data_IF_480692823526
#
_entry.id   IF_480692823526
#
_cell.length_a   1.000
_cell.length_b   1.000
_cell.length_c   1.000
_cell.angle_alpha   90.00
_cell.angle_beta   90.00
_cell.angle_gamma   90.00
#
_symmetry.space_group_name_H-M   'P 1'
#
loop_
_entity.id
_entity.type
_entity.pdbx_description
1 polymer ?
#
# COMPACT_ATOMS: atom_id res chain seq x y z
N UNK A 1 -18.34 8.32 -1.36
CA UNK A 1 -17.64 9.24 -1.86
C UNK A 1 -17.44 10.23 -0.38
N UNK A 2 -18.19 10.18 0.54
CA UNK A 2 -17.29 10.77 1.31
C UNK A 2 -16.24 10.57 2.06
N UNK A 3 -16.00 9.24 2.62
CA UNK A 3 -15.31 8.54 3.17
C UNK A 3 -14.38 9.03 2.20
N UNK A 4 -13.92 8.93 1.18
CA UNK A 4 -12.20 8.94 0.39
C UNK A 4 -12.62 10.52 0.49
N UNK A 5 -12.99 11.35 0.07
CA UNK A 5 -13.07 13.26 0.27
C UNK A 5 -12.55 13.43 1.63
N UNK A 6 -13.01 12.83 2.65
CA UNK A 6 -12.19 12.92 4.06
C UNK A 6 -10.54 12.13 4.49
N UNK A 7 -10.46 11.30 3.80
CA UNK A 7 -9.25 10.63 3.69
C UNK A 7 -8.25 11.19 2.74
N UNK A 8 -8.55 12.05 1.91
CA UNK A 8 -7.53 12.66 0.50
C UNK A 8 -7.58 13.70 1.21
N UNK A 9 -8.24 14.78 2.14
CA UNK A 9 -7.93 15.89 3.37
C UNK A 9 -6.83 15.25 4.42
N UNK A 10 -7.01 14.41 4.69
CA UNK A 10 -6.66 13.83 6.40
C UNK A 10 -4.88 13.85 5.61
N UNK A 11 -4.65 13.02 4.53
CA UNK A 11 -3.48 12.78 3.77
C UNK A 11 -3.07 14.04 2.94
N UNK A 12 -3.66 15.25 2.38
CA UNK A 12 -3.09 16.34 2.27
C UNK A 12 -2.61 17.15 3.31
N UNK A 13 -2.90 17.39 4.61
CA UNK A 13 -2.79 18.05 6.01
C UNK A 13 -1.49 17.22 6.32
N UNK A 14 -1.16 15.77 6.51
CA UNK A 14 -0.64 14.86 7.00
C UNK A 14 0.76 15.15 5.91
N UNK A 15 0.96 15.04 4.80
CA UNK A 15 2.07 14.94 3.57
C UNK A 15 2.81 16.07 3.17
N UNK A 16 1.88 17.25 3.51
CA UNK A 16 2.36 18.60 3.37
C UNK A 16 3.68 19.18 4.01
N UNK A 17 3.88 18.28 5.00
CA UNK A 17 5.25 18.69 5.72
C UNK A 17 6.73 18.01 5.05
N UNK A 18 6.06 16.58 4.59
CA UNK A 18 7.40 16.29 3.85
C UNK A 18 7.16 16.02 1.92
N UNK A 19 6.23 16.79 1.96
CA UNK A 19 6.41 17.93 0.45
C UNK A 19 6.81 16.90 -0.94
N UNK A 20 6.15 15.98 -1.11
CA UNK A 20 6.09 14.98 -1.90
C UNK A 20 6.08 15.78 -3.70
N UNK A 21 6.08 15.24 -4.31
CA UNK A 21 6.10 15.50 -6.00
C UNK A 21 4.79 15.47 -6.16
N UNK A 22 4.26 14.03 -5.65
CA UNK A 22 2.65 13.95 -5.90
C UNK A 22 2.43 13.18 -5.06
N UNK A 23 1.11 13.45 -4.11
CA UNK A 23 0.17 12.18 -3.75
C UNK A 23 -1.12 12.34 -4.03
N UNK A 24 -1.86 11.16 -3.29
CA UNK A 24 -3.63 11.12 -3.89
C UNK A 24 -3.76 9.27 -2.42
N UNK A 25 -4.64 9.50 -2.00
CA UNK A 25 -5.79 8.75 -1.89
C UNK A 25 -6.33 7.62 -2.51
N UNK A 26 -6.30 6.48 -2.53
CA UNK A 26 -7.70 5.39 -3.37
C UNK A 26 -8.13 5.05 -2.48
N UNK A 27 -9.72 4.58 -2.56
CA UNK A 27 -10.81 3.35 -1.64
C UNK A 27 -11.23 2.11 -2.77
N UNK A 28 -10.91 0.95 -1.53
CA UNK A 28 -11.29 -0.23 -2.47
C UNK A 28 -12.72 -0.68 -1.76
N UNK A 29 -13.25 -1.69 -1.98
CA UNK A 29 -14.34 -2.15 -1.43
C UNK A 29 -14.20 -3.28 -0.19
N UNK A 30 -12.68 -3.68 0.30
CA UNK A 30 -12.54 -4.08 0.92
C UNK A 30 -12.27 -6.09 0.55
N UNK A 31 -12.67 -6.44 -0.33
CA UNK A 31 -12.46 -7.36 -0.28
C UNK A 31 -11.45 -8.14 -1.33
N UNK A 32 -10.60 -8.82 -0.58
CA UNK A 32 -9.49 -9.68 -0.92
C UNK A 32 -9.39 -11.19 -0.65
N UNK A 33 -8.77 -11.82 -1.33
CA UNK A 33 -8.25 -12.90 -1.48
C UNK A 33 -7.01 -13.52 -0.84
N UNK A 34 -6.74 -14.64 -0.19
CA UNK A 34 -5.27 -15.22 -0.17
C UNK A 34 -4.31 -15.12 -1.53
N UNK A 35 -3.31 -14.73 -1.35
CA UNK A 35 -2.04 -14.35 -2.56
C UNK A 35 -1.46 -15.71 -2.64
N UNK A 36 -1.41 -16.53 -3.48
CA UNK A 36 -0.66 -17.47 -4.01
C UNK A 36 0.65 -17.89 -3.12
N UNK A 37 0.61 -18.87 -2.01
CA UNK A 37 1.59 -19.58 -1.46
C UNK A 37 3.16 -19.25 -1.58
N UNK A 38 3.01 -19.30 -2.81
CA UNK A 38 4.65 -19.07 -2.99
C UNK A 38 4.78 -17.43 -3.22
N UNK A 39 3.92 -16.61 -3.47
CA UNK A 39 4.16 -15.05 -3.30
C UNK A 39 4.22 -15.05 -1.70
N UNK A 40 3.30 -15.42 -1.26
CA UNK A 40 3.86 -15.15 0.63
C UNK A 40 5.14 -15.77 1.03
N UNK A 41 5.60 -16.96 0.74
CA UNK A 41 6.93 -17.07 1.09
C UNK A 41 7.97 -16.58 0.95
N UNK A 42 8.02 -15.74 -1.17
CA UNK A 42 8.82 -15.55 -1.27
C UNK A 42 9.07 -13.59 -0.76
N UNK A 43 8.04 -13.49 -0.66
CA UNK A 43 8.04 -12.05 0.06
C UNK A 43 8.10 -11.69 1.48
N UNK A 44 7.97 -12.67 2.44
CA UNK A 44 8.32 -12.61 3.79
C UNK A 44 9.46 -13.61 3.90
N UNK A 45 10.34 -14.31 2.89
CA UNK A 45 11.75 -14.90 2.90
C UNK A 45 12.53 -13.36 2.43
N UNK A 46 11.98 -12.24 2.20
CA UNK A 46 13.04 -10.87 1.48
C UNK A 46 13.00 -10.08 2.93
N UNK A 47 12.15 -10.63 3.82
CA UNK A 47 12.74 -9.34 4.98
C UNK A 47 13.31 -10.90 5.86
N UNK A 48 13.54 -9.75 6.56
CA UNK A 48 14.88 -10.50 7.86
C UNK A 48 14.11 -10.46 8.91
N UNK A 49 13.06 -10.84 9.01
CA UNK A 49 12.24 -10.12 10.57
C UNK A 49 12.10 -11.58 11.34
N UNK A 50 12.37 -11.57 13.10
CA UNK A 50 12.15 -12.41 13.30
C UNK A 50 10.82 -12.00 14.68
N UNK A 51 9.84 -13.02 14.80
CA UNK A 51 8.80 -12.71 15.68
C UNK A 51 7.79 -11.84 15.25
N UNK A 52 7.73 -11.96 13.95
CA UNK A 52 6.96 -11.19 13.12
C UNK A 52 5.56 -12.37 12.36
N UNK A 53 4.21 -11.95 12.27
CA UNK A 53 3.32 -12.67 11.41
C UNK A 53 3.11 -11.44 10.07
N UNK A 54 3.17 -12.97 8.85
CA UNK A 54 2.96 -12.15 7.32
C UNK A 54 2.03 -12.64 6.69
N UNK A 55 0.93 -11.42 6.30
CA UNK A 55 0.03 -11.96 5.48
C UNK A 55 0.37 -11.01 3.66
N UNK A 56 -0.29 -11.78 2.73
CA UNK A 56 -0.16 -11.62 1.42
C UNK A 56 -1.71 -11.44 0.84
N UNK A 57 -2.37 -10.92 0.55
CA UNK A 57 -3.66 -10.91 -0.21
C UNK A 57 -3.70 -10.18 -1.96
N UNK A 58 -4.43 -10.38 -2.64
CA UNK A 58 -4.85 -9.91 -3.72
C UNK A 58 -6.08 -9.55 -3.55
N UNK A 59 -6.39 -8.05 -3.98
CA UNK A 59 -7.52 -7.04 -3.74
C UNK A 59 -8.93 -7.55 -4.99
N UNK A 60 -9.88 -7.28 -4.57
CA UNK A 60 -10.76 -7.77 -5.80
C UNK A 60 -10.69 -6.55 -6.89
N UNK A 61 -10.17 -5.88 -6.81
CA UNK A 61 -9.80 -4.22 -7.61
C UNK A 61 -8.57 -5.19 -8.30
N UNK A 62 -8.72 -4.30 -9.26
CA UNK A 62 -7.20 -4.28 -10.01
C UNK A 62 -6.99 -3.12 -10.15
N UNK A 63 -5.56 -2.42 -10.68
CA UNK A 63 -4.96 -1.40 -11.02
C UNK A 63 -4.38 -1.35 -12.47
N UNK A 64 -4.31 0.01 -12.65
CA UNK A 64 -3.52 0.05 -13.78
C UNK A 64 -2.02 0.22 -13.98
N UNK A 65 -1.24 -0.39 -14.17
CA UNK A 65 0.52 -0.57 -14.40
C UNK A 65 1.13 -1.36 -15.99
N UNK A 66 2.05 -0.59 -15.67
CA UNK A 66 3.22 -1.02 -16.94
C UNK A 66 3.62 -2.59 -16.96
N UNK A 67 2.83 -3.61 -17.60
CA UNK A 67 3.03 -4.43 -17.44
C UNK A 67 4.13 -5.10 -19.35
N UNK A 68 5.09 -5.49 -19.32
CA UNK A 68 5.80 -5.09 -20.42
C UNK A 68 6.21 -3.88 -21.32
N UNK A 69 5.87 -3.10 -20.76
CA UNK A 69 5.86 -2.07 -21.70
C UNK A 69 3.99 -1.91 -21.94
N UNK A 70 3.45 -2.20 -21.81
CA UNK A 70 2.18 -2.18 -21.95
C UNK A 70 1.37 -2.10 -20.73
N UNK A 71 0.28 -0.92 -21.09
CA UNK A 71 -0.62 -0.29 -19.99
C UNK A 71 -1.33 -1.96 -19.85
N UNK A 72 -1.98 -2.45 -18.58
CA UNK A 72 -2.52 -3.24 -18.33
C UNK A 72 -2.61 -3.41 -16.74
N UNK A 73 -4.30 -3.98 -16.27
CA UNK A 73 -4.62 -4.29 -15.20
C UNK A 73 -4.42 -5.54 -14.73
N UNK A 74 -3.32 -5.25 -13.72
CA UNK A 74 -2.83 -6.06 -12.45
C UNK A 74 -3.23 -6.22 -11.19
N UNK A 75 -2.98 -7.34 -10.43
CA UNK A 75 -3.25 -7.89 -9.71
C UNK A 75 -2.71 -6.70 -8.07
N UNK A 76 -3.37 -6.15 -7.10
CA UNK A 76 -3.52 -5.57 -5.57
C UNK A 76 -2.43 -6.08 -4.84
N UNK A 77 -1.58 -6.61 -4.82
CA UNK A 77 -1.03 -7.08 -3.31
C UNK A 77 -0.99 -6.26 -2.21
N UNK A 78 -1.77 -6.47 -1.39
CA UNK A 78 -1.97 -6.49 0.14
C UNK A 78 -0.90 -7.08 1.07
N UNK A 79 -0.11 -6.62 1.48
CA UNK A 79 0.65 -7.09 2.51
C UNK A 79 0.64 -6.94 3.55
N UNK A 80 0.49 -7.57 4.70
CA UNK A 80 0.23 -7.14 6.16
C UNK A 80 1.58 -7.93 6.99
N UNK A 81 2.09 -6.86 7.74
CA UNK A 81 3.53 -7.24 8.77
C UNK A 81 2.76 -7.00 9.83
N UNK A 82 2.65 -7.72 10.77
CA UNK A 82 2.52 -7.94 11.99
C UNK A 82 3.40 -8.29 13.61
N UNK A 83 2.97 -7.51 14.43
CA UNK A 83 3.96 -8.26 15.62
C UNK A 83 3.13 -9.07 15.99
N UNK A 84 3.40 -9.87 17.41
CA UNK A 84 2.53 -11.04 18.16
C UNK A 84 0.95 -10.17 18.67
N UNK A 85 0.92 -9.26 18.67
CA UNK A 85 0.05 -8.18 18.93
C UNK A 85 -1.10 -7.96 18.20
N UNK A 86 -0.71 -8.27 16.75
CA UNK A 86 -1.54 -8.22 15.78
C UNK A 86 -1.72 -6.86 15.40
N UNK A 87 -0.19 -6.32 15.63
CA UNK A 87 -0.51 -4.67 15.16
C UNK A 87 0.48 -4.54 14.10
N UNK A 88 0.11 -3.44 13.13
CA UNK A 88 1.36 -3.23 12.03
C UNK A 88 2.30 -2.98 12.87
N UNK A 89 3.84 -2.94 11.41
CA UNK A 89 4.82 -2.76 12.10
C UNK A 89 5.93 -1.83 10.78
N UNK A 90 6.56 -1.32 11.68
CA UNK A 90 7.61 0.11 10.69
C UNK A 90 8.59 -1.33 10.52
N UNK A 91 8.70 -1.84 8.69
CA UNK A 91 9.62 -2.58 8.49
C UNK A 91 10.82 -2.25 8.24
N UNK A 92 11.02 -1.02 8.20
CA UNK A 92 11.97 0.10 7.11
C UNK A 92 11.83 0.45 5.65
N UNK A 93 11.82 1.25 4.78
CA UNK A 93 12.02 1.22 3.59
C UNK A 93 12.99 0.31 2.71
N UNK A 94 14.06 0.45 3.46
CA UNK A 94 15.01 -0.77 2.91
C UNK A 94 14.27 -2.20 2.45
N UNK A 95 13.40 -3.04 3.78
CA UNK A 95 13.02 -4.13 3.81
C UNK A 95 11.45 -4.22 2.67
N UNK A 96 11.06 -3.18 3.10
CA UNK A 96 9.71 -3.16 1.75
C UNK A 96 10.43 -2.66 0.45
N UNK A 97 11.40 -2.35 0.03
CA UNK A 97 12.49 -2.22 -1.26
C UNK A 97 12.39 -3.60 -1.34
N UNK A 98 13.31 -4.30 -0.38
CA UNK A 98 13.16 -5.94 -0.85
C UNK A 98 12.25 -6.69 -1.53
N UNK A 99 11.21 -6.79 -0.30
CA UNK A 99 9.86 -6.96 -0.52
C UNK A 99 9.03 -6.69 -2.10
N UNK A 100 9.02 -5.68 -2.20
CA UNK A 100 8.25 -5.04 -3.27
C UNK A 100 9.09 -5.69 -5.19
N UNK A 101 10.36 -5.66 -4.72
CA UNK A 101 11.39 -6.03 -5.75
C UNK A 101 11.28 -7.43 -5.88
N UNK A 102 10.71 -8.34 -4.69
CA UNK A 102 10.63 -9.76 -5.05
C UNK A 102 9.31 -10.26 -5.66
N UNK A 103 8.13 -9.32 -4.93
CA UNK A 103 7.10 -9.65 -6.00
C UNK A 103 6.87 -9.14 -7.05
N UNK A 104 7.39 -7.79 -7.88
CA UNK A 104 7.06 -7.73 -8.50
C UNK A 104 8.01 -8.24 -9.90
N UNK A 105 8.87 -8.54 -9.20
CA UNK A 105 10.13 -9.39 -10.45
C UNK A 105 9.56 -10.77 -10.86
N UNK A 106 9.04 -11.84 -9.31
CA UNK A 106 8.85 -12.49 -9.91
C UNK A 106 7.36 -13.17 -9.92
N UNK A 107 6.36 -12.26 -9.79
CA UNK A 107 4.51 -11.99 -10.24
C UNK A 107 4.67 -10.51 -10.71
N UNK A 108 5.26 -10.96 -12.62
CA UNK A 108 4.84 -9.70 -12.48
C UNK A 108 3.33 -9.24 -13.24
N UNK A 109 2.60 -9.59 -13.07
CA UNK A 109 1.06 -9.71 -12.72
C UNK A 109 0.46 -9.09 -11.82
N UNK A 110 1.33 -9.14 -10.62
CA UNK A 110 1.08 -7.56 -9.69
C UNK A 110 1.36 -6.23 -9.76
N UNK A 111 0.95 -5.28 -10.31
CA UNK A 111 0.76 -4.70 -10.98
C UNK A 111 0.93 -3.48 -9.64
N UNK A 112 0.58 -3.33 -8.47
CA UNK A 112 0.64 -2.81 -7.23
C UNK A 112 0.81 -3.74 -6.09
N UNK A 113 1.76 -3.17 -4.97
CA UNK A 113 2.61 -3.48 -3.60
C UNK A 113 1.62 -2.54 -2.43
N UNK A 114 0.46 -2.78 -1.57
CA UNK A 114 0.07 -1.92 -0.40
C UNK A 114 0.52 -2.56 0.54
N UNK A 115 1.43 -1.51 1.84
CA UNK A 115 1.53 -2.28 2.71
C UNK A 115 0.35 -1.89 3.48
N UNK A 116 0.15 -2.47 5.37
CA UNK A 116 -0.91 -1.80 5.73
C UNK A 116 -0.25 -1.16 6.74
N UNK A 117 -0.54 -0.39 7.09
CA UNK A 117 -0.22 0.77 8.19
C UNK A 117 -1.23 0.73 9.59
N UNK A 118 -2.85 1.07 9.06
CA UNK A 118 -3.31 0.28 10.38
C UNK A 118 -4.63 -0.08 10.07
N UNK A 119 -5.07 -1.12 10.74
CA UNK A 119 -6.33 -2.00 11.13
C UNK A 119 -7.50 -1.69 12.08
N UNK A 120 -8.56 -1.84 11.91
CA UNK A 120 -8.96 -2.04 13.43
C UNK A 120 -10.42 -3.02 12.81
N UNK A 121 -10.65 -4.03 14.38
CA UNK A 121 -11.32 -5.09 14.20
C UNK A 121 -12.48 -4.66 13.85
N UNK A 122 -12.70 -5.43 12.45
CA UNK A 122 -14.19 -4.99 11.91
C UNK A 122 -14.17 -6.22 10.96
N UNK A 123 -15.35 -7.13 10.23
CA UNK A 123 -14.90 -8.21 9.32
C UNK A 123 -15.34 -7.87 7.73
N UNK A 124 -15.93 -6.38 7.74
CA UNK A 124 -15.86 -5.80 6.33
C UNK A 124 -16.09 -4.52 6.27
N UNK A 125 -15.43 -3.68 5.05
CA UNK A 125 -15.49 -2.71 5.13
C UNK A 125 -14.19 -2.00 4.54
N UNK A 126 -14.40 -0.78 3.94
CA UNK A 126 -13.54 0.00 3.11
C UNK A 126 -12.27 -0.15 3.13
N UNK A 127 -11.12 -0.32 2.36
CA UNK A 127 -9.32 0.14 2.43
C UNK A 127 -9.71 1.36 2.09
N UNK A 128 -8.46 2.21 2.80
CA UNK A 128 -8.05 3.26 1.65
C UNK A 128 -6.46 2.65 1.28
N UNK A 129 -5.94 3.36 0.23
CA UNK A 129 -4.46 3.03 0.52
C UNK A 129 -4.64 4.73 0.11
N UNK A 130 -3.01 5.19 1.05
CA UNK A 130 -2.47 6.55 0.99
C UNK A 130 -1.28 6.27 0.12
N UNK A 131 -0.96 7.04 -1.31
CA UNK A 131 0.05 7.18 -1.86
C UNK A 131 0.74 8.48 -1.73
N UNK A 132 2.16 8.18 -1.96
CA UNK A 132 3.32 9.48 -1.92
C UNK A 132 4.26 9.18 -2.96
N UNK A 133 4.82 10.40 -4.20
CA UNK A 133 5.92 9.46 -5.26
C UNK A 133 6.65 10.93 -5.28
N UNK A 134 8.00 10.45 -5.53
CA UNK A 134 8.80 11.81 -5.71
C UNK A 134 9.05 11.11 -7.24
N UNK A 135 9.01 12.42 -8.08
CA UNK A 135 9.77 12.55 -9.71
C UNK A 135 10.26 13.38 -10.04
N UNK A 136 11.64 13.40 -10.87
CA UNK A 136 12.59 14.39 -11.56
C UNK A 136 11.65 14.77 -13.45
N UNK A 137 11.30 14.05 -13.65
CA UNK A 137 11.18 13.64 -15.08
C UNK A 137 9.63 13.37 -15.65
N UNK A 138 8.18 13.11 -14.33
CA UNK A 138 6.93 12.74 -14.77
C UNK A 138 6.91 11.00 -15.56
N UNK A 139 8.17 10.71 -15.67
CA UNK A 139 7.88 9.48 -16.66
C UNK A 139 8.09 8.12 -15.35
N UNK A 140 9.22 8.58 -14.44
CA UNK A 140 9.29 7.55 -13.71
C UNK A 140 9.15 8.28 -12.06
N UNK A 141 8.66 7.86 -10.97
CA UNK A 141 8.44 8.20 -9.69
C UNK A 141 9.10 6.97 -9.20
N UNK A 142 9.81 7.53 -7.86
CA UNK A 142 9.99 6.88 -6.67
C UNK A 142 8.99 6.64 -5.62
N UNK A 143 8.92 5.50 -4.79
CA UNK A 143 7.67 6.25 -3.75
C UNK A 143 8.64 7.12 -2.49
N UNK A 144 7.69 8.20 -2.30
CA UNK A 144 8.52 9.11 -1.07
C UNK A 144 8.36 8.46 0.14
N UNK A 145 9.39 8.61 1.07
CA UNK A 145 9.98 7.87 1.77
C UNK A 145 9.39 8.69 3.14
N UNK A 146 8.20 8.82 3.45
CA UNK A 146 7.47 9.43 4.46
C UNK A 146 7.10 8.77 5.70
N UNK A 147 7.42 9.27 6.51
CA UNK A 147 8.01 8.71 7.86
C UNK A 147 6.71 7.47 8.60
N UNK A 148 7.11 6.69 8.86
CA UNK A 148 6.26 5.92 9.77
C UNK A 148 5.21 6.11 10.34
N UNK A 149 5.74 7.11 11.39
CA UNK A 149 5.15 7.84 12.43
C UNK A 149 3.61 8.99 11.54
N UNK A 150 4.36 9.61 10.40
CA UNK A 150 3.34 10.41 9.86
C UNK A 150 2.25 9.49 9.33
N UNK A 151 2.82 8.42 8.60
CA UNK A 151 1.66 7.52 8.22
C UNK A 151 0.51 6.82 8.99
N UNK A 152 0.97 6.38 10.51
CA UNK A 152 0.32 6.19 11.83
C UNK A 152 -0.58 6.91 12.20
N UNK A 153 0.19 8.35 11.93
CA UNK A 153 -1.15 9.32 12.51
C UNK A 153 -2.06 9.72 11.28
N UNK A 154 -1.29 9.90 10.06
CA UNK A 154 -2.51 9.78 8.88
C UNK A 154 -3.72 8.63 9.04
N UNK A 155 -3.41 7.59 8.92
CA UNK A 155 -4.06 6.47 9.09
C UNK A 155 -5.05 6.48 10.34
N UNK A 156 -4.68 6.89 11.76
CA UNK A 156 -5.25 7.06 12.49
C UNK A 156 -6.62 7.62 12.95
N UNK A 157 -5.82 8.69 11.78
CA UNK A 157 -7.04 9.78 12.01
C UNK A 157 -8.21 9.38 10.84
N UNK A 158 -7.81 9.05 9.85
CA UNK A 158 -8.83 8.26 8.76
C UNK A 158 -9.90 7.77 9.28
N UNK A 159 -9.24 6.20 10.14
CA UNK A 159 -10.04 5.39 10.83
C UNK A 159 -11.14 5.82 11.96
N UNK A 160 -10.38 7.20 12.18
CA UNK A 160 -11.43 8.13 13.27
C UNK A 160 -13.02 8.46 12.35
N UNK A 161 -12.44 9.27 11.55
CA UNK A 161 -12.98 10.63 10.95
C UNK A 161 -13.87 9.55 9.63
N UNK A 162 -13.50 8.15 9.27
CA UNK A 162 -14.26 7.21 8.18
C UNK A 162 -14.92 5.97 9.12
N UNK A 163 -15.90 5.93 9.63
CA UNK A 163 -16.34 5.10 10.45
C UNK A 163 -16.47 3.41 9.22
N UNK A 164 -16.77 3.66 8.13
CA UNK A 164 -16.41 2.47 7.19
C UNK A 164 -15.56 1.95 6.84
N UNK A 165 -14.30 2.33 6.64
CA UNK A 165 -12.89 2.42 6.52
C UNK A 165 -11.89 1.51 7.97
N UNK A 166 -11.82 -0.04 7.24
CA UNK A 166 -11.42 -0.57 7.89
C UNK A 166 -9.90 -1.09 7.82
N UNK A 167 -9.31 -0.75 7.13
CA UNK A 167 -7.42 -0.48 6.82
C UNK A 167 -7.32 0.57 6.12
N UNK A 168 -6.44 0.84 6.44
CA UNK A 168 -5.38 1.97 5.37
C UNK A 168 -4.07 1.18 5.30
N UNK A 169 -3.51 1.16 4.21
CA UNK A 169 -2.44 0.75 3.39
C UNK A 169 -1.97 1.95 2.93
N UNK A 170 -0.30 1.83 2.81
CA UNK A 170 0.29 2.76 2.12
C UNK A 170 0.92 2.03 0.81
N UNK A 171 0.58 2.44 -0.47
CA UNK A 171 1.05 2.20 -1.65
C UNK A 171 2.55 2.43 -1.75
N UNK A 172 3.37 0.90 -1.58
CA UNK A 172 5.07 1.72 -2.17
C UNK A 172 5.21 0.99 -3.38
N UNK A 173 4.87 1.15 -4.78
CA UNK A 173 5.17 1.18 -6.15
C UNK A 173 5.40 2.09 -6.72
N UNK A 174 6.66 2.19 -6.90
CA UNK A 174 7.24 3.12 -8.02
C UNK A 174 6.47 3.15 -9.61
N UNK A 175 6.61 3.78 -10.13
CA UNK A 175 6.08 4.13 -11.38
C UNK A 175 7.75 4.11 -12.37
N UNK A 176 7.61 3.26 -13.09
CA UNK A 176 6.66 1.52 -13.51
C UNK A 176 7.52 0.64 -12.15
N UNK A 177 6.65 -0.36 -11.93
CA UNK A 177 5.32 -0.79 -12.53
C UNK A 177 4.28 -0.05 -12.65
N UNK A 178 3.53 0.44 -11.28
CA UNK A 178 2.03 1.45 -11.52
C UNK A 178 2.53 3.10 -12.37
N UNK A 179 1.16 2.82 -12.63
CA UNK A 179 0.40 4.29 -13.80
C UNK A 179 0.33 5.62 -12.35
N UNK A 180 0.13 6.57 -12.87
CA UNK A 180 -0.45 7.57 -11.80
C UNK A 180 -1.38 7.17 -10.49
N UNK A 181 -2.33 7.25 -11.78
CA UNK A 181 -3.51 6.46 -11.01
C UNK A 181 -4.18 5.41 -10.83
N UNK A 182 -5.29 4.61 -9.99
CA UNK A 182 -5.63 3.19 -9.95
C UNK A 182 -6.15 2.82 -10.52
N UNK A 183 -6.27 3.65 -11.86
CA UNK A 183 -7.90 3.47 -13.06
C UNK A 183 -6.71 3.74 -14.58
#
# INVERSE_FOLDING_TARGET
>A
MDQLKAATQIVEDAFKKESPAQYFTAIMSGGATEAPKILKREAENALDLEHSQFYATYLAEKATGMIEGKRSYGFVAAVEVLDEGERPIDIGYDSVERMRKVIQSNFPEVSRVLQLVAARKDDEGYYISMRAVETQDFLTADTSKIPWKTLELAAKKILSACPKVIKVYYDVTPKPPATVEYE
#
